data_IF_671483269303
#
_entry.id   IF_671483269303
#
_cell.length_a   1.000
_cell.length_b   1.000
_cell.length_c   1.000
_cell.angle_alpha   90.00
_cell.angle_beta   90.00
_cell.angle_gamma   90.00
#
_symmetry.space_group_name_H-M   'P 1'
#
loop_
_entity.id
_entity.type
_entity.pdbx_description
1 polymer ?
#
# COMPACT_ATOMS: atom_id res chain seq x y z
N UNK A 1 -6.98 -14.30 3.17
CA UNK A 1 -7.34 -13.19 3.37
C UNK A 1 -7.73 -12.51 4.33
N UNK A 2 -6.96 -11.62 4.76
CA UNK A 2 -6.98 -10.82 6.50
C UNK A 2 -8.48 -10.26 6.25
N UNK A 3 -9.29 -10.17 7.17
CA UNK A 3 -10.94 -9.86 6.95
C UNK A 3 -10.27 -7.66 7.54
N UNK A 4 -10.85 -7.29 6.29
CA UNK A 4 -10.63 -5.61 6.12
C UNK A 4 -10.33 -5.16 7.04
N UNK A 5 -11.86 -5.59 8.66
CA UNK A 5 -10.96 -4.82 9.47
C UNK A 5 -9.75 -5.05 10.47
N UNK A 6 -8.72 -5.36 9.87
CA UNK A 6 -8.03 -5.67 10.74
C UNK A 6 -6.66 -4.86 9.54
N UNK A 7 -6.55 -3.91 9.13
CA UNK A 7 -6.12 -2.85 8.03
C UNK A 7 -6.15 -1.36 8.46
N UNK A 8 -5.23 -0.69 8.51
CA UNK A 8 -4.89 0.91 8.49
C UNK A 8 -4.46 0.89 7.72
N UNK A 9 -4.71 1.65 6.56
CA UNK A 9 -3.96 2.35 4.66
C UNK A 9 -3.22 3.60 5.41
N UNK A 10 -2.11 3.49 5.02
CA UNK A 10 -0.78 4.52 4.97
C UNK A 10 -1.32 5.56 3.76
N UNK A 11 -1.46 4.39 2.60
CA UNK A 11 -1.84 4.97 1.36
C UNK A 11 -2.67 3.78 0.90
N UNK A 12 -3.35 3.99 0.16
CA UNK A 12 -4.17 3.23 -0.77
C UNK A 12 -4.81 3.32 -1.27
N UNK A 13 -6.27 2.80 -2.11
CA UNK A 13 -6.93 3.17 -3.29
C UNK A 13 -7.30 1.87 -3.82
N UNK A 14 -7.37 0.46 -3.20
CA UNK A 14 -7.60 -0.82 -3.65
C UNK A 14 -9.38 -0.85 -3.39
N UNK A 15 -9.70 -1.42 -4.98
CA UNK A 15 -11.45 -1.57 -5.24
C UNK A 15 -11.45 -2.44 -6.13
N UNK A 16 -12.95 -3.20 -6.13
CA UNK A 16 -13.23 -3.77 -7.53
C UNK A 16 -13.60 -2.78 -8.51
N UNK A 17 -13.19 -3.01 -9.50
CA UNK A 17 -13.81 -2.67 -11.24
C UNK A 17 -15.40 -2.47 -10.86
N UNK A 18 -15.49 -1.64 -11.30
CA UNK A 18 -17.34 -1.42 -11.14
C UNK A 18 -17.85 -1.60 -12.63
N UNK A 19 -17.05 -1.75 -13.85
CA UNK A 19 -17.79 -2.24 -14.69
C UNK A 19 -17.29 -3.61 -15.12
N UNK A 20 -16.76 -4.37 -13.87
CA UNK A 20 -15.87 -5.63 -14.40
C UNK A 20 -15.96 -6.26 -12.61
N UNK A 21 -16.96 -6.48 -11.53
CA UNK A 21 -16.66 -7.01 -10.14
C UNK A 21 -16.34 -8.18 -10.44
N UNK A 22 -15.48 -8.87 -11.38
CA UNK A 22 -14.60 -9.69 -11.64
C UNK A 22 -12.90 -9.34 -11.58
N UNK A 23 -13.10 -7.90 -11.63
CA UNK A 23 -11.12 -7.50 -11.45
C UNK A 23 -11.40 -6.02 -10.53
N UNK A 24 -9.72 -6.62 -10.10
CA UNK A 24 -9.28 -5.25 -8.73
C UNK A 24 -8.58 -4.84 -9.20
N UNK A 25 -8.67 -3.45 -8.52
CA UNK A 25 -7.21 -2.57 -8.72
C UNK A 25 -6.69 -1.82 -8.09
N UNK A 26 -6.24 -1.05 -8.56
CA UNK A 26 -5.08 -0.25 -7.45
C UNK A 26 -4.19 -0.84 -6.42
N UNK A 27 -3.69 0.52 -5.71
CA UNK A 27 -2.23 -0.38 -5.11
C UNK A 27 -2.09 0.35 -3.51
N UNK A 28 -1.82 -0.07 -2.88
CA UNK A 28 -1.33 0.71 -1.38
C UNK A 28 -0.57 0.25 -0.65
N UNK A 29 0.41 0.88 -0.06
CA UNK A 29 0.82 0.76 1.76
C UNK A 29 -0.22 1.16 2.65
N UNK A 30 0.09 -0.23 3.94
CA UNK A 30 -0.76 -0.67 5.07
C UNK A 30 -0.45 -0.96 5.85
N UNK A 31 -0.98 -1.15 7.13
CA UNK A 31 -0.53 -1.58 8.78
C UNK A 31 -1.46 -2.46 8.83
N UNK A 32 -1.13 -4.12 9.45
CA UNK A 32 -1.99 -4.68 10.05
C UNK A 32 -2.10 -3.91 11.43
N UNK A 33 -3.78 -3.88 11.73
CA UNK A 33 -4.11 -2.65 12.33
C UNK A 33 -3.60 -3.54 13.76
N UNK A 34 -3.25 -4.38 14.87
CA UNK A 34 -3.15 -4.99 15.51
C UNK A 34 -1.60 -5.16 16.11
N UNK A 35 -0.81 -5.39 14.96
CA UNK A 35 0.52 -5.37 14.98
C UNK A 35 1.67 -4.37 14.27
N UNK A 36 0.95 -3.24 13.60
CA UNK A 36 1.41 -2.22 12.73
C UNK A 36 2.15 -2.75 12.03
N UNK A 37 2.31 -3.78 11.57
CA UNK A 37 3.31 -4.83 10.72
C UNK A 37 2.91 -3.76 8.96
N UNK A 38 3.80 -3.13 8.49
CA UNK A 38 3.53 -2.77 7.59
C UNK A 38 3.69 -3.83 6.30
N UNK A 39 2.37 -3.30 5.43
CA UNK A 39 2.49 -4.65 3.80
C UNK A 39 2.25 -3.72 2.81
N UNK A 40 2.01 -4.00 1.48
CA UNK A 40 2.19 -3.43 0.22
C UNK A 40 1.38 -4.52 -0.32
N UNK A 41 0.07 -4.19 -1.15
CA UNK A 41 -1.12 -4.37 -1.63
C UNK A 41 -0.73 -3.71 -3.69
N UNK A 42 -1.61 -4.94 -4.61
CA UNK A 42 -2.11 -3.99 -5.73
C UNK A 42 -2.85 -4.95 -6.22
N UNK A 43 -3.93 -4.46 -7.11
CA UNK A 43 -4.55 -5.27 -7.79
C UNK A 43 -3.88 -6.42 -8.42
N UNK A 44 -4.32 -7.83 -8.39
CA UNK A 44 -3.63 -8.82 -9.64
C UNK A 44 -4.49 -9.52 -10.59
N UNK A 45 -3.82 -10.62 -10.99
CA UNK A 45 -5.49 -11.46 -12.41
C UNK A 45 -6.05 -11.35 -11.65
N UNK A 46 -7.49 -10.86 -12.18
CA UNK A 46 -8.94 -11.29 -11.90
C UNK A 46 -9.21 -10.75 -10.46
N UNK A 47 -9.94 -11.27 -10.00
CA UNK A 47 -10.68 -10.86 -8.60
C UNK A 47 -9.70 -11.00 -7.38
N UNK A 48 -8.31 -10.67 -7.53
CA UNK A 48 -7.21 -11.10 -6.86
C UNK A 48 -6.38 -9.75 -6.40
N UNK A 49 -5.65 -9.71 -5.21
CA UNK A 49 -4.80 -9.02 -5.03
C UNK A 49 -3.75 -9.52 -4.58
N UNK A 50 -2.34 -9.51 -5.05
CA UNK A 50 -0.99 -9.67 -4.47
C UNK A 50 -0.34 -8.86 -3.60
N UNK A 51 -0.12 -9.13 -2.63
CA UNK A 51 0.85 -8.25 -1.07
C UNK A 51 1.86 -9.18 -0.83
N UNK A 52 2.23 -8.56 -0.20
CA UNK A 52 3.74 -8.60 1.04
C UNK A 52 3.64 -8.22 2.15
N UNK A 53 3.92 -8.49 3.20
CA UNK A 53 4.24 -8.37 4.68
C UNK A 53 5.38 -7.94 5.03
N UNK A 54 5.70 -7.26 5.79
CA UNK A 54 6.84 -7.27 6.54
C UNK A 54 6.95 -7.95 8.01
N UNK A 55 6.47 -9.06 7.91
CA UNK A 55 5.94 -9.56 9.55
C UNK A 55 7.83 -10.20 9.93
N UNK A 56 8.35 -10.37 8.56
CA UNK A 56 9.70 -11.21 9.16
C UNK A 56 10.84 -9.70 9.13
N UNK A 57 10.42 -8.46 8.77
CA UNK A 57 11.02 -7.14 9.08
C UNK A 57 11.19 -6.78 10.19
N UNK A 58 12.53 -6.26 10.79
CA UNK A 58 12.78 -5.48 12.00
C UNK A 58 12.26 -4.12 12.34
N UNK A 59 11.20 -4.39 12.84
CA UNK A 59 9.90 -3.08 13.34
C UNK A 59 9.55 -3.24 14.43
N UNK A 60 9.66 -2.29 15.09
CA UNK A 60 9.06 -1.88 16.96
C UNK A 60 7.60 -0.69 16.31
N UNK A 61 6.25 -1.48 17.14
CA UNK A 61 5.31 -0.94 16.65
C UNK A 61 5.48 0.50 17.98
N UNK A 62 4.93 1.54 17.26
CA UNK A 62 4.89 2.91 17.78
C UNK A 62 6.05 3.58 17.11
N UNK A 63 7.66 3.42 16.97
CA UNK A 63 8.52 3.55 16.04
C UNK A 63 8.81 4.16 15.20
N UNK A 64 9.54 5.46 14.72
CA UNK A 64 9.56 5.85 13.32
C UNK A 64 10.32 4.55 12.50
N UNK A 65 9.05 4.44 11.34
CA UNK A 65 9.32 3.19 10.50
C UNK A 65 9.57 3.88 9.09
N UNK A 66 10.76 3.50 8.43
CA UNK A 66 10.76 4.00 7.30
C UNK A 66 10.29 2.65 6.08
N UNK A 67 9.64 2.84 5.33
CA UNK A 67 8.81 1.89 4.60
C UNK A 67 9.15 2.06 2.81
N UNK A 68 9.11 1.29 1.95
CA UNK A 68 8.82 1.07 0.75
C UNK A 68 8.36 0.17 0.39
N UNK A 69 7.26 0.56 -0.74
CA UNK A 69 6.37 -0.71 -1.07
C UNK A 69 6.65 -0.51 -2.42
N UNK A 70 7.16 -1.63 -3.25
CA UNK A 70 7.43 -1.23 -4.57
C UNK A 70 6.29 -2.57 -5.57
N UNK A 71 6.09 -2.17 -6.48
CA UNK A 71 5.61 -2.71 -8.03
C UNK A 71 6.65 -2.75 -9.45
N UNK A 72 6.89 -4.03 -9.65
CA UNK A 72 7.57 -4.64 -10.39
C UNK A 72 6.36 -4.81 -11.80
N UNK A 73 6.95 -4.95 -13.12
CA UNK A 73 6.34 -4.70 -14.49
C UNK A 73 5.44 -6.07 -14.22
N UNK A 74 5.61 -7.11 -14.25
CA UNK A 74 5.00 -8.38 -13.97
C UNK A 74 3.48 -8.71 -12.45
N UNK A 75 3.49 -7.03 -11.95
CA UNK A 75 2.73 -6.88 -11.15
C UNK A 75 3.37 -7.94 -9.74
N UNK A 76 4.29 -7.93 -9.52
CA UNK A 76 5.04 -8.47 -8.33
C UNK A 76 5.31 -7.67 -7.22
N UNK A 77 4.63 -7.51 -6.18
CA UNK A 77 4.97 -6.50 -4.58
C UNK A 77 6.01 -6.55 -4.09
N UNK A 78 6.68 -5.61 -3.66
CA UNK A 78 7.94 -6.35 -2.57
C UNK A 78 7.84 -4.93 -1.60
N UNK A 79 7.84 -5.16 -0.22
CA UNK A 79 7.74 -4.05 0.88
C UNK A 79 9.58 -4.69 1.33
N UNK A 80 9.70 -3.49 1.83
CA UNK A 80 10.94 -2.72 2.56
C UNK A 80 10.72 -2.26 4.05
N UNK A 81 11.63 -2.50 4.51
CA UNK A 81 11.34 -2.02 6.11
C UNK A 81 12.86 -1.53 6.45
N UNK A 82 12.88 -0.14 7.01
CA UNK A 82 14.08 -0.28 7.68
C UNK A 82 15.71 -0.35 6.90
N UNK A 83 15.04 0.25 5.54
CA UNK A 83 16.82 -0.31 4.54
C UNK A 83 16.92 -1.97 4.68
N UNK A 84 16.13 -2.71 5.32
CA UNK A 84 16.60 -4.01 5.11
C UNK A 84 16.02 -4.81 3.52
N UNK A 85 16.76 -5.88 3.40
CA UNK A 85 16.33 -6.84 2.11
C UNK A 85 14.59 -6.74 2.23
N UNK A 86 14.14 -6.75 0.85
CA UNK A 86 12.63 -6.68 0.84
C UNK A 86 11.96 -8.13 0.81
N UNK A 87 10.66 -8.01 0.93
CA UNK A 87 9.83 -9.61 1.06
C UNK A 87 9.16 -9.29 -0.55
N UNK A 88 9.28 -10.50 -1.14
CA UNK A 88 8.66 -10.13 -2.83
C UNK A 88 7.28 -11.22 -2.36
N UNK A 89 6.07 -10.00 -2.91
CA UNK A 89 5.33 -11.42 -3.20
C UNK A 89 5.49 -12.91 -3.48
N UNK A 90 4.89 -13.86 -3.72
CA UNK A 90 4.79 -15.32 -4.29
C UNK A 90 4.23 -15.32 -5.53
N UNK A 91 3.36 -14.17 -6.15
CA UNK A 91 2.78 -14.32 -7.34
C UNK A 91 3.06 -12.95 -7.85
N UNK A 92 2.94 -12.85 -9.01
CA UNK A 92 2.74 -11.43 -9.79
C UNK A 92 1.37 -10.71 -9.86
N UNK A 93 1.21 -10.05 -10.72
CA UNK A 93 -0.59 -9.85 -11.60
C UNK A 93 -0.25 -8.87 -12.58
N UNK A 94 -1.48 -8.81 -13.50
CA UNK A 94 -1.91 -7.28 -14.41
C UNK A 94 -1.86 -5.78 -13.26
N UNK A 95 -1.02 -5.37 -13.20
CA UNK A 95 -1.16 -4.09 -12.74
C UNK A 95 -2.70 -3.53 -13.20
N UNK A 96 -3.88 -2.99 -12.86
CA UNK A 96 -4.71 -2.58 -12.70
C UNK A 96 -4.92 -0.80 -12.13
N UNK A 97 -4.53 -0.35 -12.76
CA UNK A 97 -4.25 1.38 -12.56
C UNK A 97 -5.14 2.13 -13.28
N UNK A 98 -6.60 1.27 -14.09
CA UNK A 98 -7.13 2.05 -15.07
C UNK A 98 -8.53 2.51 -13.99
N UNK A 99 -9.34 3.53 -14.89
CA UNK A 99 -9.89 4.41 -13.92
C UNK A 99 -10.73 3.70 -12.95
N UNK A 100 -10.96 3.65 -11.93
CA UNK A 100 -11.68 2.58 -11.17
C UNK A 100 -13.13 3.68 -10.62
N UNK A 101 -13.83 2.98 -9.42
CA UNK A 101 -14.75 3.46 -9.36
C UNK A 101 -15.24 5.32 -9.13
N UNK A 102 -16.10 6.03 -8.92
CA UNK A 102 -16.05 7.23 -7.98
C UNK A 102 -15.85 6.88 -6.35
N UNK A 103 -15.47 7.41 -5.49
CA UNK A 103 -15.25 7.13 -3.89
C UNK A 103 -16.60 7.98 -3.28
N UNK A 104 -17.21 7.76 -2.21
CA UNK A 104 -18.25 9.09 -1.93
C UNK A 104 -18.20 10.29 -1.82
N UNK A 105 -16.18 10.41 -2.09
CA UNK A 105 -15.81 11.57 -1.74
C UNK A 105 -15.35 12.37 -3.12
N UNK A 106 -16.39 11.49 -4.06
CA UNK A 106 -15.77 12.40 -5.42
C UNK A 106 -14.71 11.92 -6.15
N UNK A 107 -13.96 11.27 -5.17
CA UNK A 107 -12.56 10.68 -5.81
C UNK A 107 -12.25 9.55 -7.03
N UNK A 108 -11.44 9.35 -8.05
CA UNK A 108 -11.88 8.56 -8.78
C UNK A 108 -10.32 7.36 -8.16
N UNK A 109 -11.27 6.09 -7.90
CA UNK A 109 -10.39 4.78 -7.31
C UNK A 109 -9.35 4.65 -8.47
N UNK A 110 -8.75 3.87 -7.27
CA UNK A 110 -7.50 3.21 -8.58
C UNK A 110 -6.19 3.68 -8.85
N UNK A 111 -5.99 5.33 -8.87
CA UNK A 111 -5.54 6.01 -9.53
C UNK A 111 -5.57 7.55 -8.76
N UNK A 112 -6.42 7.48 -7.81
CA UNK A 112 -6.07 8.55 -7.05
C UNK A 112 -5.15 8.14 -5.50
N UNK A 113 -4.01 8.70 -5.60
CA UNK A 113 -2.86 8.81 -3.93
C UNK A 113 -3.73 9.52 -2.77
N UNK A 114 -4.34 8.35 -1.84
CA UNK A 114 -4.48 9.29 -0.59
C UNK A 114 -3.96 8.36 0.70
N UNK A 115 -3.67 9.35 1.74
CA UNK A 115 -2.84 9.12 2.48
C UNK A 115 -3.85 9.02 3.73
N UNK A 116 -3.87 8.03 4.73
CA UNK A 116 -4.30 7.93 6.28
C UNK A 116 -5.55 7.35 5.91
N UNK A 117 -6.09 6.71 4.91
CA UNK A 117 -6.93 5.76 4.76
C UNK A 117 -7.06 4.98 3.64
N UNK A 118 -7.95 4.41 3.09
CA UNK A 118 -8.64 3.78 1.65
C UNK A 118 -10.01 4.72 1.54
N UNK A 119 -9.75 6.06 0.28
CA UNK A 119 -11.38 6.26 0.00
C UNK A 119 -12.29 5.29 0.19
N UNK A 120 -13.60 5.22 0.67
CA UNK A 120 -14.24 4.34 0.60
C UNK A 120 -15.47 4.52 -0.74
N UNK A 121 -15.75 3.69 -1.57
CA UNK A 121 -17.03 3.82 -2.61
C UNK A 121 -18.42 3.05 -2.16
N UNK A 122 -18.53 2.57 -0.94
CA UNK A 122 -19.77 2.09 -0.28
C UNK A 122 -20.94 2.96 -0.55
N UNK A 123 -22.03 2.39 -0.82
CA UNK A 123 -23.35 3.35 -0.42
C UNK A 123 -24.44 4.04 0.75
N UNK A 124 -23.34 3.68 1.63
CA UNK A 124 -23.63 3.49 3.18
C UNK A 124 -22.51 5.84 4.11
N UNK A 125 -21.89 5.80 2.58
CA UNK A 125 -21.10 7.60 2.77
C UNK A 125 -20.40 7.29 4.43
N UNK A 126 -19.65 5.76 4.37
CA UNK A 126 -18.39 5.67 5.15
C UNK A 126 -17.39 6.36 4.69
N UNK A 127 -17.25 7.33 5.64
CA UNK A 127 -15.96 8.76 4.33
C UNK A 127 -14.47 7.73 4.17
N UNK A 128 -14.31 6.45 4.82
CA UNK A 128 -12.89 5.82 4.37
C UNK A 128 -13.15 4.60 4.78
N UNK A 129 -12.96 3.29 4.37
CA UNK A 129 -12.15 1.93 4.86
C UNK A 129 -10.35 1.85 5.24
N UNK A 130 -10.46 1.18 6.05
CA UNK A 130 -9.57 1.03 6.65
C UNK A 130 -8.59 1.99 7.73
N UNK A 131 -9.90 3.09 8.07
CA UNK A 131 -9.05 4.49 8.45
C UNK A 131 -7.67 4.47 9.78
N UNK A 132 -6.94 4.82 9.53
CA UNK A 132 -5.96 5.35 10.12
C UNK A 132 -6.31 6.48 11.54
N UNK A 133 -6.20 6.20 12.34
CA UNK A 133 -6.99 6.63 13.28
C UNK A 133 -5.72 7.85 14.16
N UNK A 134 -4.17 7.35 13.78
CA UNK A 134 -3.44 7.64 14.53
C UNK A 134 -1.57 7.61 14.09
N UNK A 135 -1.48 8.37 13.17
CA UNK A 135 -0.07 8.28 12.65
C UNK A 135 0.31 9.55 11.86
N UNK A 136 1.21 9.45 11.65
CA UNK A 136 2.21 10.88 11.34
C UNK A 136 3.61 10.35 10.05
N UNK A 137 3.62 10.95 9.66
CA UNK A 137 3.84 10.75 7.56
C UNK A 137 4.82 11.45 7.66
N UNK A 138 6.51 11.28 6.88
CA UNK A 138 7.37 12.23 7.18
C UNK A 138 8.28 11.36 5.42
N UNK A 139 8.41 12.82 4.76
CA UNK A 139 8.74 12.47 3.55
C UNK A 139 8.30 11.50 2.64
N UNK A 140 7.14 11.88 2.30
CA UNK A 140 6.54 10.87 1.59
C UNK A 140 6.99 10.65 -0.09
N UNK A 141 7.38 9.89 -0.79
CA UNK A 141 8.02 9.93 -2.18
C UNK A 141 7.39 8.72 -3.20
N UNK A 142 7.27 8.95 -4.24
CA UNK A 142 6.61 8.32 -5.17
C UNK A 142 7.56 8.26 -6.54
N UNK A 143 7.89 7.12 -6.92
CA UNK A 143 8.75 6.74 -7.88
C UNK A 143 8.15 5.70 -9.24
N UNK A 144 8.90 6.30 -10.37
CA UNK A 144 8.30 5.89 -11.79
C UNK A 144 8.66 4.67 -11.96
N UNK A 145 9.36 4.00 -10.95
CA UNK A 145 10.16 2.07 -10.97
C UNK A 145 10.40 1.91 -9.80
N UNK A 146 9.90 0.18 -9.88
CA UNK A 146 10.25 -0.32 -8.87
C UNK A 146 12.16 -0.24 -8.07
N UNK A 147 12.03 -0.11 -6.69
CA UNK A 147 13.64 0.40 -6.94
C UNK A 147 14.08 -1.15 -6.63
N UNK A 148 15.86 -1.05 -6.72
CA UNK A 148 16.12 -1.97 -6.54
C UNK A 148 17.14 -1.85 -4.92
N UNK A 149 17.25 -2.86 -4.24
CA UNK A 149 18.18 -3.02 -3.05
C UNK A 149 18.91 -1.84 -2.49
N UNK A 150 19.66 -1.36 -3.90
CA UNK A 150 21.07 -0.39 -3.24
C UNK A 150 19.99 0.86 -3.06
N UNK A 151 19.19 1.23 -4.11
CA UNK A 151 18.62 2.43 -4.39
C UNK A 151 17.64 2.37 -2.62
N UNK A 152 16.69 1.07 -2.64
CA UNK A 152 16.11 1.30 -1.14
C UNK A 152 17.15 1.30 -0.48
N UNK A 153 18.10 0.85 0.31
CA UNK A 153 19.21 1.31 1.34
C UNK A 153 19.72 3.22 1.08
N UNK A 154 19.75 3.57 0.00
CA UNK A 154 20.53 4.83 -0.03
C UNK A 154 19.01 5.67 0.47
N UNK A 155 17.75 5.77 0.04
CA UNK A 155 16.85 6.04 0.45
C UNK A 155 16.34 6.30 1.44
N UNK A 156 16.88 4.74 2.66
CA UNK A 156 16.82 4.77 3.96
C UNK A 156 17.59 5.82 4.70
N UNK A 157 19.24 5.51 4.18
CA UNK A 157 20.35 6.53 4.76
C UNK A 157 19.54 8.09 4.20
N UNK A 158 19.21 8.43 3.64
CA UNK A 158 18.52 9.70 2.99
C UNK A 158 17.57 9.98 4.24
N UNK A 159 16.57 9.36 4.59
CA UNK A 159 15.41 9.22 5.88
C UNK A 159 15.97 9.55 6.90
N UNK A 160 17.19 9.03 7.69
CA UNK A 160 17.79 8.50 8.67
C UNK A 160 18.15 10.59 8.73
N UNK A 161 18.81 10.79 8.26
CA UNK A 161 19.47 12.26 7.85
C UNK A 161 18.51 13.44 8.24
N UNK A 162 17.33 13.32 8.00
CA UNK A 162 16.46 14.19 7.74
C UNK A 162 16.00 13.92 9.71
N UNK A 163 16.65 13.22 10.42
CA UNK A 163 16.53 13.86 12.03
C UNK A 163 18.18 13.48 12.71
N UNK A 164 18.62 13.96 11.82
CA UNK A 164 20.02 13.96 12.20
C UNK A 164 20.68 15.43 12.18
#
# INVERSE_FOLDING_TARGET
>A
DSPISSIGGIFCSTQYDPSNTNSKGGFGLATLKNTGVPYVIAGANGNAYTSANGNAADYTHGEITHVIGTIDTNGYVTIYVNGKDGIKSTSGGEFNCSKGNMSNMGETLFNTFYIGGDPSADKSGKVSDCPLTSASFIDVKVYSKALTGTEVETAYKNAQNLFN
#
